data_IF_480688232662
#
_entry.id   IF_480688232662
#
_cell.length_a   1.000
_cell.length_b   1.000
_cell.length_c   1.000
_cell.angle_alpha   90.00
_cell.angle_beta   90.00
_cell.angle_gamma   90.00
#
_symmetry.space_group_name_H-M   'P 1'
#
loop_
_entity.id
_entity.type
_entity.pdbx_description
1 polymer ?
#
# COMPACT_ATOMS: atom_id res chain seq x y z
N UNK A 1 21.14 -10.61 -0.91
CA UNK A 1 19.67 -10.41 -0.71
C UNK A 1 18.48 -9.92 -0.79
N UNK A 2 17.36 -9.45 -0.59
CA UNK A 2 16.25 -9.25 -1.11
C UNK A 2 16.31 -8.71 -2.83
N UNK A 3 17.13 -7.75 -3.00
CA UNK A 3 17.70 -7.26 -4.58
C UNK A 3 18.60 -8.74 -5.30
N UNK A 4 19.01 -9.76 -5.49
CA UNK A 4 20.07 -10.56 -5.79
C UNK A 4 18.85 -11.29 -6.26
N UNK A 5 17.70 -12.12 -6.10
CA UNK A 5 16.92 -13.28 -5.74
C UNK A 5 15.64 -13.59 -6.36
N UNK A 6 15.16 -12.23 -7.15
CA UNK A 6 14.04 -13.01 -8.38
C UNK A 6 12.61 -12.34 -7.46
N UNK A 7 12.64 -11.69 -5.44
CA UNK A 7 11.92 -11.77 -4.92
C UNK A 7 10.99 -10.56 -5.26
N UNK A 8 11.22 -9.62 -5.97
CA UNK A 8 10.76 -8.75 -6.84
C UNK A 8 9.45 -8.66 -7.71
N UNK A 9 10.30 -10.02 -8.46
CA UNK A 9 8.96 -10.36 -9.63
C UNK A 9 8.02 -11.34 -8.78
N UNK A 10 8.53 -12.14 -7.91
CA UNK A 10 7.37 -12.75 -6.91
C UNK A 10 6.39 -12.01 -6.03
N UNK A 11 6.75 -10.84 -5.50
CA UNK A 11 6.34 -9.94 -4.83
C UNK A 11 5.42 -8.94 -5.82
N UNK A 12 5.55 -8.53 -7.24
CA UNK A 12 4.67 -8.26 -8.27
C UNK A 12 3.65 -8.81 -8.72
N UNK A 13 4.08 -10.74 -8.76
CA UNK A 13 3.05 -11.66 -9.39
C UNK A 13 1.88 -11.72 -8.57
N UNK A 14 2.74 -11.64 -7.05
CA UNK A 14 1.21 -12.01 -6.21
C UNK A 14 0.67 -10.88 -5.76
N UNK A 15 1.50 -9.65 -5.61
CA UNK A 15 0.14 -8.81 -5.72
C UNK A 15 -0.82 -8.60 -6.97
N UNK A 16 -0.36 -9.02 -8.12
CA UNK A 16 -0.87 -8.61 -9.26
C UNK A 16 -2.62 -9.60 -9.24
N UNK A 17 -2.13 -10.92 -8.90
CA UNK A 17 -3.15 -12.17 -8.91
C UNK A 17 -3.60 -11.93 -7.67
N UNK A 18 -3.78 -11.26 -6.39
CA UNK A 18 -4.52 -10.87 -5.27
C UNK A 18 -5.76 -9.71 -5.64
N UNK A 19 -4.76 -8.97 -5.83
CA UNK A 19 -5.94 -7.91 -5.72
C UNK A 19 -6.56 -8.06 -7.30
N UNK A 20 -6.03 -8.02 -8.19
CA UNK A 20 -7.04 -8.64 -9.82
C UNK A 20 -8.29 -9.72 -9.71
N UNK A 21 -7.91 -10.44 -8.38
CA UNK A 21 -9.32 -11.53 -7.79
C UNK A 21 -10.65 -10.37 -7.42
N UNK A 22 -9.60 -9.55 -6.63
CA UNK A 22 -10.58 -8.82 -6.05
C UNK A 22 -11.18 -7.25 -6.53
N UNK A 23 -10.84 -6.79 -7.45
CA UNK A 23 -11.33 -5.92 -8.23
C UNK A 23 -10.64 -4.90 -7.87
N UNK A 24 -9.67 -4.84 -6.96
CA UNK A 24 -8.81 -3.40 -6.23
C UNK A 24 -7.99 -3.00 -6.76
N UNK A 25 -7.41 -3.44 -8.20
CA UNK A 25 -6.50 -2.37 -9.03
C UNK A 25 -6.81 -1.19 -9.82
N UNK A 26 -8.03 -1.02 -9.70
CA UNK A 26 -8.62 0.27 -10.71
C UNK A 26 -8.11 1.47 -10.00
N UNK A 27 -8.03 2.55 -10.20
CA UNK A 27 -8.17 3.70 -9.59
C UNK A 27 -9.09 4.59 -8.77
N UNK A 28 -10.44 3.84 -9.06
CA UNK A 28 -11.07 4.39 -8.10
C UNK A 28 -11.05 3.58 -6.84
N UNK A 29 -11.30 2.20 -6.94
CA UNK A 29 -10.96 1.59 -5.69
C UNK A 29 -10.04 2.06 -4.83
N UNK A 30 -8.57 2.03 -5.45
CA UNK A 30 -7.26 2.48 -5.41
C UNK A 30 -7.75 3.92 -4.51
N UNK A 31 -8.26 4.95 -4.93
CA UNK A 31 -8.67 6.27 -4.56
C UNK A 31 -9.38 5.98 -3.42
N UNK A 32 -10.19 5.29 -3.32
CA UNK A 32 -11.11 5.24 -2.24
C UNK A 32 -10.52 5.09 -0.84
N UNK A 33 -9.53 3.60 -1.30
CA UNK A 33 -9.25 3.02 -0.09
C UNK A 33 -8.07 4.24 0.41
N UNK A 34 -7.33 4.75 -0.29
CA UNK A 34 -6.45 5.69 0.48
C UNK A 34 -7.32 7.16 0.53
N UNK A 35 -7.69 7.50 0.24
CA UNK A 35 -9.04 8.57 1.35
C UNK A 35 -9.52 7.93 2.33
N UNK A 36 -9.76 6.86 2.61
CA UNK A 36 -10.07 6.24 3.74
C UNK A 36 -8.78 6.05 5.01
N UNK A 37 -7.79 6.10 4.51
CA UNK A 37 -6.65 5.75 5.55
C UNK A 37 -6.16 7.14 5.94
N UNK A 38 -6.15 7.84 4.84
CA UNK A 38 -5.86 9.71 4.91
C UNK A 38 -6.98 9.94 6.50
N UNK A 39 -8.17 9.69 6.28
CA UNK A 39 -9.26 9.54 7.14
C UNK A 39 -8.08 9.03 8.60
N UNK A 40 -8.48 7.85 8.64
CA UNK A 40 -8.12 7.11 9.82
C UNK A 40 -6.68 7.29 10.40
N UNK A 41 -5.42 7.32 9.63
CA UNK A 41 -4.38 8.08 9.91
C UNK A 41 -3.67 8.86 11.07
N UNK A 42 -5.24 10.13 10.56
CA UNK A 42 -4.82 11.35 11.02
C UNK A 42 -3.36 11.73 9.93
N UNK A 43 -3.38 13.23 9.64
CA UNK A 43 -2.14 13.61 8.87
C UNK A 43 -0.95 13.46 9.72
N UNK A 44 -1.11 14.20 10.53
CA UNK A 44 0.16 13.88 12.00
C UNK A 44 1.36 12.88 12.16
N UNK A 45 1.00 11.79 12.32
CA UNK A 45 2.06 10.32 12.31
C UNK A 45 3.07 10.43 10.71
N UNK A 46 1.99 10.70 9.38
CA UNK A 46 2.86 10.93 8.33
C UNK A 46 3.92 12.39 8.04
N UNK A 47 3.62 13.04 8.72
CA UNK A 47 3.93 14.43 8.38
C UNK A 47 5.20 14.72 9.58
N UNK A 48 5.19 14.18 10.49
CA UNK A 48 6.08 13.50 11.50
C UNK A 48 7.26 13.25 10.99
N UNK A 49 7.44 12.13 10.27
CA UNK A 49 8.55 11.38 10.06
C UNK A 49 8.50 11.75 8.37
N UNK A 50 7.81 11.87 7.54
CA UNK A 50 7.91 11.81 6.44
C UNK A 50 8.33 10.91 5.36
N UNK A 51 8.79 11.35 4.44
CA UNK A 51 9.60 9.92 3.50
C UNK A 51 10.32 8.90 4.26
N UNK A 52 11.29 9.34 5.12
CA UNK A 52 12.35 8.17 6.36
C UNK A 52 10.76 7.03 6.70
N UNK A 53 10.00 8.04 7.28
CA UNK A 53 9.10 6.98 7.93
C UNK A 53 8.19 6.04 7.00
N UNK A 54 7.78 6.46 5.81
CA UNK A 54 7.06 6.19 4.71
C UNK A 54 8.26 4.55 4.06
N UNK A 55 9.50 5.32 4.22
CA UNK A 55 10.57 3.87 4.03
C UNK A 55 10.47 2.52 4.64
N UNK A 56 10.52 2.61 6.08
CA UNK A 56 10.50 1.87 7.02
C UNK A 56 9.34 1.21 7.18
N UNK A 57 7.92 2.06 6.99
CA UNK A 57 6.86 1.36 6.79
C UNK A 57 6.84 0.32 5.46
N UNK A 58 7.56 0.60 4.29
CA UNK A 58 7.44 0.09 2.83
C UNK A 58 8.12 -1.10 3.43
N UNK A 59 9.08 -0.75 4.26
CA UNK A 59 9.99 -2.45 4.44
C UNK A 59 9.35 -3.10 5.37
N UNK A 60 8.64 -2.99 6.44
CA UNK A 60 8.20 -3.66 7.24
C UNK A 60 7.14 -4.81 6.63
N UNK A 61 6.48 -4.17 5.94
CA UNK A 61 5.19 -4.95 4.68
C UNK A 61 6.32 -5.73 3.54
N UNK A 62 7.40 -4.91 3.17
CA UNK A 62 7.99 -6.24 2.56
C UNK A 62 8.79 -7.72 3.22
N UNK A 63 8.59 -7.17 4.47
CA UNK A 63 9.01 -8.89 5.65
C UNK A 63 8.13 -8.99 5.41
N UNK A 64 6.63 -8.71 5.95
CA UNK A 64 5.55 -9.13 6.35
C UNK A 64 5.07 -10.09 4.96
N UNK A 65 5.14 -10.10 4.06
CA UNK A 65 4.72 -10.26 3.04
C UNK A 65 6.19 -11.82 2.83
N UNK A 66 7.56 -11.73 2.61
CA UNK A 66 8.29 -12.87 3.32
C UNK A 66 8.07 -13.83 3.98
N UNK A 67 7.77 -13.30 5.11
CA UNK A 67 6.88 -13.98 6.42
C UNK A 67 5.91 -14.92 5.85
N UNK A 68 5.18 -14.00 5.85
CA UNK A 68 3.37 -14.99 4.95
C UNK A 68 3.62 -16.32 4.19
N UNK A 69 4.72 -16.08 3.19
CA UNK A 69 5.45 -16.51 2.17
C UNK A 69 5.79 -17.68 2.65
N UNK A 70 6.76 -17.73 3.97
CA UNK A 70 7.44 -18.90 4.48
C UNK A 70 6.10 -19.75 5.35
N UNK A 71 5.04 -19.43 6.02
CA UNK A 71 3.95 -19.51 6.59
C UNK A 71 3.24 -20.92 5.73
N UNK A 72 3.07 -20.54 4.66
CA UNK A 72 2.39 -21.31 3.62
C UNK A 72 0.92 -21.52 4.16
N UNK A 73 0.24 -20.75 4.64
CA UNK A 73 -1.19 -20.42 4.96
C UNK A 73 -2.16 -20.27 3.59
N UNK A 74 -2.77 -21.64 3.57
CA UNK A 74 -3.74 -21.82 2.38
C UNK A 74 -5.32 -21.44 2.66
N UNK A 75 -5.22 -20.56 4.29
CA UNK A 75 -6.43 -19.39 4.54
C UNK A 75 -5.97 -18.08 4.70
N UNK A 76 -6.19 -17.36 3.95
CA UNK A 76 -6.56 -15.78 3.79
C UNK A 76 -5.98 -15.11 3.19
N UNK A 77 -6.24 -15.14 1.74
CA UNK A 77 -5.91 -14.24 0.78
C UNK A 77 -5.92 -12.59 1.44
N UNK A 78 -6.47 -12.55 2.26
CA UNK A 78 -6.78 -10.72 2.54
C UNK A 78 -5.25 -10.57 3.62
N UNK A 79 -4.48 -11.19 4.05
CA UNK A 79 -3.69 -10.54 4.76
C UNK A 79 -2.57 -10.31 3.85
N UNK A 80 -2.51 -11.03 2.81
CA UNK A 80 -1.56 -10.62 1.21
C UNK A 80 -2.45 -8.89 0.90
N UNK A 81 -3.46 -9.44 0.45
CA UNK A 81 -4.13 -7.76 0.26
C UNK A 81 -4.11 -6.39 0.81
N UNK A 82 -4.14 -7.20 2.12
CA UNK A 82 -3.46 -5.53 3.25
C UNK A 82 -2.36 -5.02 3.00
N UNK A 83 -1.64 -6.45 3.04
CA UNK A 83 -0.35 -6.06 2.88
C UNK A 83 0.53 -4.66 1.90
N UNK A 84 -0.05 -5.74 0.46
CA UNK A 84 -0.23 -5.16 -0.88
C UNK A 84 -0.94 -3.36 -1.09
N UNK A 85 -1.94 -3.07 -0.59
CA UNK A 85 -2.84 -2.24 -0.87
C UNK A 85 -2.10 -1.34 0.21
N UNK A 86 -1.10 -1.50 1.33
CA UNK A 86 -0.40 -0.93 2.09
C UNK A 86 1.13 -0.10 1.31
N UNK A 87 1.49 -1.29 0.60
CA UNK A 87 2.68 -1.10 0.15
C UNK A 87 2.06 0.48 -1.18
N UNK A 88 0.86 -0.40 -1.71
CA UNK A 88 0.46 0.81 -2.93
C UNK A 88 0.56 1.95 -2.07
N UNK A 89 -0.56 2.20 -0.65
CA UNK A 89 -0.49 3.37 -0.60
C UNK A 89 0.68 4.26 -0.06
N UNK A 90 2.15 3.22 0.82
CA UNK A 90 2.65 4.00 1.06
C UNK A 90 3.57 5.23 -0.46
N UNK A 91 3.61 4.64 -1.39
CA UNK A 91 4.35 4.78 -2.82
C UNK A 91 3.57 5.92 -3.55
N UNK A 92 1.86 5.93 -3.08
CA UNK A 92 1.15 6.70 -3.91
C UNK A 92 1.38 8.39 -2.49
N UNK A 93 1.05 8.24 -1.17
CA UNK A 93 1.44 9.32 0.05
C UNK A 93 2.76 9.76 -0.50
N UNK A 94 3.77 8.98 -0.61
CA UNK A 94 5.47 9.24 -1.16
C UNK A 94 5.12 10.55 -2.13
N UNK A 95 4.69 9.91 -3.02
CA UNK A 95 4.78 11.33 -4.33
C UNK A 95 3.86 12.44 -4.00
N UNK A 96 2.63 12.01 -3.20
CA UNK A 96 1.70 13.12 -2.55
C UNK A 96 2.80 14.28 -2.14
N UNK A 97 3.52 13.02 -1.16
CA UNK A 97 4.64 13.74 0.18
C UNK A 97 5.65 15.10 -0.75
N UNK A 98 6.33 14.83 -1.57
CA UNK A 98 7.33 15.05 -2.42
C UNK A 98 6.75 16.25 -3.67
N UNK A 99 5.17 16.35 -3.94
CA UNK A 99 4.60 17.57 -4.33
C UNK A 99 3.57 17.94 -3.71
N UNK A 100 3.72 18.11 -2.49
CA UNK A 100 2.71 18.79 -1.40
C UNK A 100 1.34 18.40 -2.00
N UNK A 101 0.63 17.06 -2.31
CA UNK A 101 -0.95 16.94 -1.89
C UNK A 101 -1.07 16.77 -1.05
N UNK A 102 -0.31 16.10 -0.12
CA UNK A 102 -0.78 15.14 1.08
C UNK A 102 -1.75 16.34 2.01
N UNK A 103 -1.82 17.07 2.10
CA UNK A 103 -2.38 18.42 2.58
C UNK A 103 -3.60 18.68 2.31
N UNK A 104 -3.77 18.78 1.24
CA UNK A 104 -4.85 19.33 0.08
C UNK A 104 -5.91 18.51 0.64
N UNK A 105 -7.57 19.58 1.01
CA UNK A 105 -8.56 18.75 1.40
C UNK A 105 -9.31 17.90 0.43
N UNK A 106 -9.61 16.65 1.15
CA UNK A 106 -10.15 15.26 0.48
C UNK A 106 -11.64 15.43 -0.07
N UNK A 107 -11.91 15.79 -1.13
CA UNK A 107 -13.23 15.97 -1.93
C UNK A 107 -13.59 14.38 -2.35
N UNK A 108 -13.99 13.76 -1.36
CA UNK A 108 -15.08 12.40 -2.02
C UNK A 108 -16.03 12.32 -2.53
N UNK A 109 -16.60 13.41 -2.80
CA UNK A 109 -17.85 13.77 -3.89
C UNK A 109 -17.46 13.84 -4.96
N UNK A 110 -16.51 13.00 -5.52
CA UNK A 110 -16.23 13.43 -6.67
C UNK A 110 -15.73 11.77 -7.17
N UNK A 111 -15.51 10.74 -6.33
CA UNK A 111 -15.16 9.48 -6.72
C UNK A 111 -16.04 8.68 -7.35
N UNK A 112 -17.00 9.44 -7.21
CA UNK A 112 -18.59 8.13 -7.97
C UNK A 112 -18.81 8.82 -8.92
N UNK A 113 -17.85 9.16 -9.95
CA UNK A 113 -18.30 10.05 -11.32
C UNK A 113 -18.08 9.28 -12.39
#
# INVERSE_FOLDING_TARGET
MWYETGHWDELCQAAMMSLSKRDMMDVVSISHFLAGKQHDYGPRNILKFGTEGLRVRLWDKIARFGNLRKRGTDAKNEPLVDTFMDIIGYVVINDMLAYGWFELPVDVTKLDG
#
